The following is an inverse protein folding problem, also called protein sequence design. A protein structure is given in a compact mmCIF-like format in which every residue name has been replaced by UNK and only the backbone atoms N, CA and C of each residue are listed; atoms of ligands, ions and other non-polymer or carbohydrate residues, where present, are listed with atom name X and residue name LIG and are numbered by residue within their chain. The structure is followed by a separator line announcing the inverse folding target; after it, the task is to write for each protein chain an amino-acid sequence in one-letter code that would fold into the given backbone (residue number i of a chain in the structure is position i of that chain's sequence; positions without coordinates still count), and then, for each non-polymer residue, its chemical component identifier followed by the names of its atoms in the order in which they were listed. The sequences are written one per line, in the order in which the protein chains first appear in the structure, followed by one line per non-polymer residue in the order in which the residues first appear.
data_IF_348916941933
#
_entry.id   IF_348916941933
#
_cell.length_a   1.000
_cell.length_b   1.000
_cell.length_c   1.000
_cell.angle_alpha   90.00
_cell.angle_beta   90.00
_cell.angle_gamma   90.00
#
_symmetry.space_group_name_H-M   'P 1'
#
loop_
_entity.id
_entity.type
_entity.pdbx_description
1 polymer ?
#
# COMPACT_ATOMS: atom_id res chain seq x y z
N UNK A 1 2.71 -11.72 5.58
CA UNK A 1 4.20 -11.39 5.21
C UNK A 1 4.48 -13.53 5.49
N UNK A 2 5.63 -13.70 4.43
CA UNK A 2 5.87 -14.65 4.54
C UNK A 2 7.58 -14.66 5.22
N UNK A 3 7.07 -14.92 6.76
CA UNK A 3 8.50 -14.96 7.79
C UNK A 3 9.13 -16.05 7.20
N UNK A 4 8.33 -17.13 7.19
CA UNK A 4 8.61 -18.31 6.90
C UNK A 4 9.89 -18.75 5.13
N UNK A 5 9.37 -17.71 4.63
CA UNK A 5 10.33 -17.68 3.27
C UNK A 5 11.44 -17.07 3.12
N UNK A 6 11.79 -16.40 4.38
CA UNK A 6 13.58 -15.94 4.67
C UNK A 6 14.15 -16.97 4.57
N UNK A 7 15.69 -17.49 3.90
CA UNK A 7 16.40 -18.10 4.30
C UNK A 7 17.22 -17.82 5.56
N UNK A 8 17.77 -16.75 6.01
CA UNK A 8 17.72 -16.38 6.93
C UNK A 8 17.38 -16.31 8.04
N UNK A 9 15.77 -16.39 8.34
CA UNK A 9 15.12 -16.85 9.08
C UNK A 9 15.08 -17.76 9.83
N UNK A 10 15.59 -18.19 10.97
CA UNK A 10 15.30 -19.73 11.59
C UNK A 10 14.76 -19.25 13.03
N UNK A 11 13.44 -20.01 13.18
CA UNK A 11 12.43 -19.72 14.35
C UNK A 11 11.96 -18.91 14.32
N UNK A 12 11.92 -17.39 13.71
CA UNK A 12 11.73 -15.95 14.10
C UNK A 12 12.84 -15.14 14.35
N UNK A 13 14.61 -15.66 14.33
CA UNK A 13 15.58 -14.85 14.57
C UNK A 13 16.20 -14.88 12.93
N UNK A 14 16.74 -13.77 13.11
CA UNK A 14 17.96 -13.37 11.83
C UNK A 14 19.17 -14.02 11.83
N UNK A 15 19.66 -15.43 11.23
CA UNK A 15 21.06 -15.98 11.18
C UNK A 15 22.07 -14.97 11.24
N UNK A 16 21.94 -14.04 9.79
CA UNK A 16 22.84 -12.96 9.83
C UNK A 16 23.05 -11.60 10.71
N UNK A 17 21.91 -11.70 11.58
CA UNK A 17 22.36 -10.62 12.16
C UNK A 17 22.69 -10.99 14.00
N UNK A 18 22.65 -12.56 13.78
CA UNK A 18 22.93 -12.60 14.97
C UNK A 18 24.65 -12.80 15.62
N UNK A 19 24.91 -11.74 16.22
CA UNK A 19 26.11 -11.91 16.41
C UNK A 19 26.77 -12.01 17.86
N UNK A 20 26.42 -12.98 18.61
CA UNK A 20 25.80 -14.25 19.50
C UNK A 20 24.48 -13.45 20.53
N UNK A 21 24.22 -12.71 20.34
CA UNK A 21 22.54 -12.36 20.70
C UNK A 21 21.74 -12.38 19.79
N UNK A 22 20.51 -12.96 20.00
CA UNK A 22 19.72 -13.67 19.01
C UNK A 22 18.96 -12.42 18.58
N UNK A 23 18.66 -12.25 17.13
CA UNK A 23 18.44 -10.81 16.80
C UNK A 23 16.86 -11.69 16.16
N UNK A 24 15.76 -10.74 16.41
CA UNK A 24 14.51 -10.87 15.62
C UNK A 24 14.31 -10.76 14.63
N UNK A 25 14.08 -11.39 13.56
CA UNK A 25 13.99 -11.16 12.11
C UNK A 25 13.43 -9.75 11.83
N UNK A 26 13.99 -8.92 10.87
CA UNK A 26 13.22 -7.26 10.60
C UNK A 26 12.65 -8.16 9.60
N UNK A 27 11.83 -8.44 8.70
CA UNK A 27 10.51 -8.59 8.68
C UNK A 27 9.26 -9.10 9.66
N UNK A 28 9.97 -9.85 10.80
CA UNK A 28 8.92 -10.26 11.67
C UNK A 28 8.73 -8.68 12.53
N UNK A 29 9.46 -7.93 12.71
CA UNK A 29 9.04 -7.12 13.85
C UNK A 29 8.33 -6.07 12.79
N UNK A 30 8.95 -5.39 11.59
CA UNK A 30 8.66 -4.59 10.85
C UNK A 30 7.15 -4.73 10.24
N UNK A 31 6.87 -6.25 10.24
CA UNK A 31 5.34 -6.76 9.07
C UNK A 31 5.79 -6.13 7.92
N UNK A 32 6.70 -5.90 7.18
CA UNK A 32 7.30 -5.34 6.21
C UNK A 32 8.27 -5.63 5.49
N UNK A 33 8.33 -5.85 3.68
CA UNK A 33 9.54 -6.38 3.09
C UNK A 33 10.67 -5.12 3.17
N UNK A 34 11.21 -5.21 4.25
CA UNK A 34 12.58 -4.28 4.67
C UNK A 34 13.70 -4.82 4.27
N UNK A 35 13.90 -5.75 4.59
CA UNK A 35 15.27 -7.06 4.36
C UNK A 35 15.35 -6.84 2.89
N UNK A 36 16.59 -5.74 2.72
CA UNK A 36 17.45 -6.24 0.72
C UNK A 36 17.81 -7.40 0.74
N UNK A 37 18.27 -8.16 1.58
CA UNK A 37 18.99 -9.79 1.16
C UNK A 37 17.33 -10.66 0.55
N UNK A 38 16.51 -10.21 1.62
CA UNK A 38 14.77 -11.04 0.48
C UNK A 38 14.37 -10.19 -0.06
N UNK A 39 14.38 -9.19 -0.85
CA UNK A 39 13.91 -8.35 -2.16
C UNK A 39 15.03 -8.79 -2.92
N UNK A 40 16.09 -9.01 -2.56
CA UNK A 40 17.30 -8.46 -4.03
C UNK A 40 17.85 -10.48 -4.21
N UNK A 41 17.42 -11.76 -3.28
CA UNK A 41 18.01 -12.68 -3.86
C UNK A 41 16.99 -13.93 -3.30
N UNK A 42 16.12 -13.68 -2.15
CA UNK A 42 14.92 -14.16 -2.05
C UNK A 42 13.49 -14.44 -2.81
N UNK A 43 13.46 -12.90 -3.08
CA UNK A 43 12.25 -12.93 -3.60
C UNK A 43 11.80 -13.13 -5.07
N UNK A 44 13.20 -12.76 -6.17
CA UNK A 44 13.51 -13.32 -7.08
C UNK A 44 13.63 -14.83 -7.68
N UNK A 45 13.99 -15.46 -6.92
CA UNK A 45 14.15 -16.78 -6.71
C UNK A 45 13.09 -17.56 -6.54
N UNK A 46 12.11 -17.06 -5.98
CA UNK A 46 10.31 -17.47 -6.02
C UNK A 46 9.46 -17.13 -6.86
N UNK A 47 9.12 -17.08 -7.95
CA UNK A 47 8.59 -16.82 -8.92
C UNK A 47 7.03 -16.54 -8.42
N UNK A 48 6.64 -17.69 -7.63
CA UNK A 48 5.52 -17.64 -7.57
C UNK A 48 4.93 -16.77 -6.07
N UNK A 49 6.03 -16.43 -4.88
CA UNK A 49 6.18 -15.83 -4.09
C UNK A 49 5.89 -14.39 -4.43
N UNK A 50 7.16 -14.25 -5.75
CA UNK A 50 6.78 -12.47 -5.85
C UNK A 50 5.80 -12.35 -6.73
N UNK A 51 5.10 -12.55 -7.20
CA UNK A 51 3.61 -12.51 -8.04
C UNK A 51 2.75 -12.52 -7.36
N UNK A 52 2.73 -13.23 -5.75
CA UNK A 52 1.61 -13.36 -5.01
C UNK A 52 2.21 -11.82 -3.93
N UNK A 53 3.22 -11.27 -3.31
CA UNK A 53 3.43 -10.15 -2.92
C UNK A 53 3.20 -9.03 -3.99
N UNK A 54 3.33 -9.08 -5.16
CA UNK A 54 3.42 -7.85 -5.90
C UNK A 54 1.67 -7.78 -6.85
N UNK A 55 1.22 -9.06 -6.55
CA UNK A 55 -0.04 -9.18 -7.10
C UNK A 55 -1.02 -8.76 -5.66
N UNK A 56 -0.55 -8.42 -4.86
CA UNK A 56 -1.61 -7.81 -3.00
C UNK A 56 -1.34 -6.17 -3.59
N UNK A 57 -0.19 -5.75 -3.94
CA UNK A 57 0.23 -4.03 -4.15
C UNK A 57 -0.47 -3.95 -5.28
N UNK A 58 -0.97 -4.76 -6.63
CA UNK A 58 -1.83 -4.37 -7.60
C UNK A 58 -2.83 -4.44 -7.85
N UNK A 59 -3.78 -3.65 -7.61
CA UNK A 59 -5.21 -3.13 -8.25
C UNK A 59 -6.22 -4.54 -7.75
N UNK A 60 -6.57 -4.02 -6.66
CA UNK A 60 -7.73 -4.64 -5.92
C UNK A 60 -8.78 -3.86 -6.65
N UNK A 61 -9.64 -5.17 -7.27
CA UNK A 61 -10.89 -4.34 -8.47
C UNK A 61 -11.95 -4.06 -6.83
N UNK A 62 -12.16 -3.10 -7.28
CA UNK A 62 -12.80 -1.96 -6.20
C UNK A 62 -14.59 -1.25 -6.67
N UNK A 63 -15.57 -1.75 -6.34
CA UNK A 63 -16.41 -1.36 -6.47
C UNK A 63 -16.47 0.13 -6.12
N UNK A 64 -17.04 0.94 -7.44
CA UNK A 64 -17.28 2.32 -7.23
C UNK A 64 -18.90 2.82 -6.13
N UNK A 65 -18.13 3.40 -5.30
CA UNK A 65 -19.69 3.90 -4.57
C UNK A 65 -20.98 4.65 -4.33
N UNK A 66 -20.74 4.94 -5.96
CA UNK A 66 -21.68 5.96 -6.22
C UNK A 66 -22.11 5.54 -7.53
N UNK A 67 -21.71 4.69 -8.28
CA UNK A 67 -22.25 3.87 -9.60
C UNK A 67 -22.18 1.98 -9.59
N UNK A 68 -21.43 2.06 -8.81
CA UNK A 68 -20.97 0.60 -8.28
C UNK A 68 -20.50 -0.31 -9.03
N UNK A 69 -20.07 0.34 -10.11
CA UNK A 69 -18.96 -0.34 -11.21
C UNK A 69 -17.62 -0.54 -10.90
N UNK A 70 -17.31 -2.10 -10.98
CA UNK A 70 -15.95 -2.33 -10.83
C UNK A 70 -14.88 -1.85 -11.82
N UNK A 71 -14.04 -0.96 -11.06
CA UNK A 71 -12.82 -0.29 -11.31
C UNK A 71 -11.58 -0.81 -10.89
N UNK A 72 -10.00 -0.86 -11.71
CA UNK A 72 -8.84 -1.09 -11.09
C UNK A 72 -8.27 -0.20 -9.84
N UNK A 73 -8.30 -0.18 -8.87
CA UNK A 73 -8.13 0.90 -7.48
C UNK A 73 -6.23 0.92 -7.43
N UNK A 74 -5.94 2.08 -8.22
CA UNK A 74 -4.61 2.62 -7.82
C UNK A 74 -4.14 2.87 -6.29
N UNK A 75 -5.36 2.76 -5.49
CA UNK A 75 -4.72 2.87 -4.00
C UNK A 75 -5.76 2.06 -2.85
N UNK A 76 -5.44 1.75 -1.46
CA UNK A 76 -6.45 1.28 -0.65
C UNK A 76 -7.59 2.18 -0.29
N UNK A 77 -7.09 3.64 -0.75
CA UNK A 77 -8.11 4.68 -0.39
C UNK A 77 -9.03 5.13 -1.59
N UNK A 78 -8.70 4.61 -2.72
CA UNK A 78 -9.67 4.99 -3.58
C UNK A 78 -11.46 4.46 -3.39
N UNK A 79 -12.47 5.25 -3.46
CA UNK A 79 -13.15 4.62 -3.17
C UNK A 79 -14.48 5.02 -4.28
N UNK A 80 -14.16 5.80 -5.65
CA UNK A 80 -14.32 6.05 -6.83
C UNK A 80 -13.95 5.66 -7.58
N UNK A 81 -14.70 5.09 -8.97
CA UNK A 81 -14.25 5.28 -10.33
C UNK A 81 -14.02 6.34 -11.10
N UNK A 82 -12.78 6.31 -12.10
CA UNK A 82 -12.50 7.35 -12.64
C UNK A 82 -13.19 8.33 -12.86
N UNK A 83 -14.41 8.56 -13.47
CA UNK A 83 -15.47 9.02 -14.19
C UNK A 83 -16.41 9.68 -13.05
N UNK A 84 -16.53 9.40 -11.80
CA UNK A 84 -17.36 9.21 -10.36
C UNK A 84 -16.17 10.01 -9.58
N UNK A 85 -15.21 9.84 -9.75
CA UNK A 85 -13.76 10.47 -9.19
C UNK A 85 -13.72 12.29 -9.71
N UNK A 86 -13.33 12.40 -10.91
CA UNK A 86 -13.54 13.37 -11.50
C UNK A 86 -14.86 14.04 -11.66
N UNK A 87 -16.29 13.86 -11.79
CA UNK A 87 -17.12 14.56 -11.27
C UNK A 87 -17.53 15.00 -10.05
N UNK A 88 -17.10 14.25 -8.45
CA UNK A 88 -16.83 14.29 -7.54
C UNK A 88 -15.75 15.81 -7.27
N UNK A 89 -14.56 15.41 -8.15
CA UNK A 89 -13.58 16.45 -7.83
C UNK A 89 -14.05 17.89 -8.29
N UNK A 90 -14.35 17.66 -9.30
CA UNK A 90 -15.02 19.00 -9.70
C UNK A 90 -16.05 19.94 -9.06
N UNK A 91 -16.40 19.08 -8.46
CA UNK A 91 -18.35 19.49 -7.50
C UNK A 91 -17.45 20.11 -6.11
N UNK A 92 -16.41 19.23 -5.52
CA UNK A 92 -15.66 20.00 -4.53
C UNK A 92 -14.65 21.01 -4.46
N UNK A 93 -14.27 21.23 -5.77
CA UNK A 93 -13.56 22.02 -5.66
C UNK A 93 -14.03 23.83 -6.11
N UNK A 94 -15.74 23.46 -6.76
CA UNK A 94 -16.30 24.67 -6.59
C UNK A 94 -16.94 24.98 -5.16
N UNK A 95 -16.73 23.96 -4.86
CA UNK A 95 -17.71 24.59 -3.19
C UNK A 95 -16.37 25.86 -2.48
N UNK A 96 -14.93 24.42 -2.55
CA UNK A 96 -14.21 25.49 -2.22
C UNK A 96 -13.85 26.24 -2.57
N UNK A 97 -13.90 27.09 -3.68
CA UNK A 97 -13.82 28.09 -4.46
C UNK A 97 -14.87 29.22 -3.87
N UNK A 98 -16.31 29.13 -3.86
CA UNK A 98 -17.13 29.60 -3.39
C UNK A 98 -16.84 29.92 -1.91
N UNK A 99 -16.63 28.89 -0.80
CA UNK A 99 -16.62 28.66 0.50
C UNK A 99 -15.27 30.04 0.08
N UNK A 100 -14.34 29.96 -0.24
CA UNK A 100 -12.84 30.93 -0.05
C UNK A 100 -13.41 32.51 -0.46
N UNK A 101 -14.27 33.13 -1.48
CA UNK A 101 -14.72 34.20 -2.09
C UNK A 101 -16.15 34.69 -0.63
N UNK A 102 -16.39 33.54 -0.07
CA UNK A 102 -17.33 33.66 0.93
C UNK A 102 -16.53 34.48 2.20
N UNK A 103 -15.28 33.36 2.56
CA UNK A 103 -14.65 33.78 3.72
C UNK A 103 -14.17 35.81 3.37
N UNK A 104 -13.16 35.61 2.00
CA UNK A 104 -12.55 37.29 1.81
C UNK A 104 -14.27 38.06 2.59
N UNK A 105 -15.03 37.77 1.68
CA UNK A 105 -16.42 39.05 1.68
C UNK A 105 -16.58 38.80 3.17
N UNK A 106 -16.24 37.95 3.99
CA UNK A 106 -16.81 38.05 5.58
C UNK A 106 -15.54 39.19 6.60
N UNK A 107 -14.57 38.81 5.92
CA UNK A 107 -13.03 39.49 6.70
C UNK A 107 -13.05 40.95 6.27
N UNK A 108 -13.50 41.67 5.02
CA UNK A 108 -13.71 43.17 4.78
C UNK A 108 -14.80 43.69 5.21
#
# INVERSE_FOLDING_TARGET
MTRAACANNDCGNCLLLDDGETCVCVQSISYSLLCRYFREAVLPADRQLCEQITRSGETDLKRCAVCGSTFAAGSNRAKYCPDCAAKIRRRQKAQSERNRRLRIKTTT
#
